data_IF_191826504868
#
_entry.id   IF_191826504868
#
_cell.length_a   1.000
_cell.length_b   1.000
_cell.length_c   1.000
_cell.angle_alpha   90.00
_cell.angle_beta   90.00
_cell.angle_gamma   90.00
#
_symmetry.space_group_name_H-M   'P 1'
#
loop_
_entity.id
_entity.type
_entity.pdbx_description
1 polymer ?
#
# COMPACT_ATOMS: atom_id res chain seq x y z
N UNK A 1 -2.90 10.25 4.08
CA UNK A 1 -4.91 10.26 4.16
C UNK A 1 -4.86 10.63 5.38
N UNK A 2 -5.53 11.71 6.31
CA UNK A 2 -5.93 11.36 6.87
C UNK A 2 -7.37 12.54 6.80
N UNK A 3 -8.00 12.43 7.66
CA UNK A 3 -9.43 12.55 8.41
C UNK A 3 -10.49 12.21 7.28
N UNK A 4 -10.91 13.46 6.28
CA UNK A 4 -12.18 12.75 5.82
C UNK A 4 -11.72 12.20 4.61
N UNK A 5 -10.53 12.41 3.80
CA UNK A 5 -9.97 10.80 2.72
C UNK A 5 -9.93 9.57 3.19
N UNK A 6 -9.24 9.63 4.46
CA UNK A 6 -9.79 7.86 5.10
C UNK A 6 -10.62 7.46 5.50
N UNK A 7 -11.12 8.36 6.00
CA UNK A 7 -12.65 7.96 6.08
C UNK A 7 -13.49 7.52 5.11
N UNK A 8 -13.29 8.10 3.77
CA UNK A 8 -13.85 8.00 2.81
C UNK A 8 -13.17 6.32 2.22
N UNK A 9 -11.75 6.56 2.34
CA UNK A 9 -11.06 5.56 1.70
C UNK A 9 -11.82 3.64 2.66
N UNK A 10 -12.15 3.95 3.93
CA UNK A 10 -12.03 2.81 4.81
C UNK A 10 -13.92 2.38 4.65
N UNK A 11 -14.98 3.79 3.84
CA UNK A 11 -15.84 3.28 3.66
C UNK A 11 -15.90 2.62 2.21
N UNK A 12 -15.13 3.08 1.27
CA UNK A 12 -15.16 2.28 0.06
C UNK A 12 -14.24 1.09 -0.08
N UNK A 13 -13.38 0.57 1.19
CA UNK A 13 -13.12 -0.72 1.12
C UNK A 13 -14.79 -1.36 1.71
N UNK A 14 -15.46 -1.28 3.23
CA UNK A 14 -15.82 -1.91 3.86
C UNK A 14 -17.37 -2.20 2.84
N UNK A 15 -18.06 -1.65 2.50
CA UNK A 15 -19.35 -1.30 1.89
C UNK A 15 -18.82 -2.29 0.49
N UNK A 16 -18.22 -2.40 -0.56
CA UNK A 16 -17.74 -3.60 -1.55
C UNK A 16 -17.63 -5.05 -1.10
N UNK A 17 -16.70 -4.54 0.07
CA UNK A 17 -16.28 -6.13 0.74
C UNK A 17 -17.26 -7.06 1.45
N UNK A 18 -18.48 -6.37 1.57
CA UNK A 18 -19.86 -6.64 2.22
C UNK A 18 -20.47 -7.15 0.91
N UNK A 19 -20.53 -6.49 -0.15
CA UNK A 19 -21.43 -6.84 -1.14
C UNK A 19 -20.48 -8.12 -2.14
N UNK A 20 -19.84 -7.62 -2.46
CA UNK A 20 -18.61 -8.49 -3.20
C UNK A 20 -18.69 -10.28 -2.65
N UNK A 21 -18.62 -9.89 -1.30
CA UNK A 21 -18.18 -11.34 -0.78
C UNK A 21 -19.98 -12.28 -0.57
N UNK A 22 -21.63 -11.29 -0.85
CA UNK A 22 -22.58 -11.76 -0.99
C UNK A 22 -22.37 -12.53 -2.42
N UNK A 23 -22.02 -12.10 -3.11
CA UNK A 23 -21.77 -12.51 -4.48
C UNK A 23 -20.73 -13.51 -4.75
N UNK A 24 -19.96 -14.37 -3.93
CA UNK A 24 -19.00 -15.47 -3.77
C UNK A 24 -17.67 -14.66 -4.41
N UNK A 25 -17.20 -13.84 -4.09
CA UNK A 25 -16.12 -12.84 -4.64
C UNK A 25 -15.14 -12.65 -3.53
N UNK A 26 -14.00 -13.03 -3.70
CA UNK A 26 -13.02 -13.21 -2.80
C UNK A 26 -12.29 -11.66 -2.36
N UNK A 27 -12.04 -11.16 -1.13
CA UNK A 27 -11.83 -9.91 -1.26
C UNK A 27 -10.67 -9.46 -0.13
N UNK A 28 -9.77 -9.14 -0.39
CA UNK A 28 -8.29 -8.76 0.41
C UNK A 28 -8.32 -7.30 0.41
N UNK A 29 -8.23 -6.78 1.83
CA UNK A 29 -8.12 -5.65 2.24
C UNK A 29 -6.78 -5.02 3.05
N UNK A 30 -6.08 -4.43 2.28
CA UNK A 30 -4.89 -4.14 2.29
C UNK A 30 -4.23 -2.46 2.72
N UNK A 31 -3.10 -2.67 3.43
CA UNK A 31 -3.24 -1.45 4.22
C UNK A 31 -1.25 -0.97 3.90
N UNK A 32 -1.05 0.32 3.57
CA UNK A 32 0.33 0.58 3.69
C UNK A 32 0.36 2.15 4.34
N UNK A 33 1.80 2.24 4.98
CA UNK A 33 2.14 3.33 5.65
C UNK A 33 3.81 3.22 5.78
N UNK A 34 4.47 4.11 6.17
CA UNK A 34 5.78 3.88 7.37
C UNK A 34 6.16 3.56 8.70
N UNK A 35 6.69 2.99 8.84
CA UNK A 35 6.77 2.79 10.46
C UNK A 35 7.33 3.80 11.08
N UNK A 36 7.81 5.28 10.77
CA UNK A 36 7.92 6.30 10.98
C UNK A 36 8.04 7.41 10.13
N UNK A 37 8.11 8.41 11.40
CA UNK A 37 8.19 9.71 10.07
C UNK A 37 9.57 9.97 10.15
N UNK A 38 10.24 10.39 8.62
CA UNK A 38 11.29 10.45 8.55
C UNK A 38 12.94 9.64 8.76
N UNK A 39 12.07 8.46 8.17
CA UNK A 39 13.17 7.56 8.13
C UNK A 39 13.01 6.34 9.18
N UNK A 40 13.91 5.56 9.76
CA UNK A 40 13.76 4.41 10.86
C UNK A 40 15.21 3.71 10.86
N UNK A 41 15.12 2.27 11.26
CA UNK A 41 16.24 1.41 11.16
C UNK A 41 17.25 1.62 9.86
N UNK A 42 16.42 1.69 8.41
CA UNK A 42 17.50 1.56 7.20
C UNK A 42 17.61 2.64 7.01
N UNK A 43 17.33 4.34 7.81
CA UNK A 43 18.24 4.94 7.67
C UNK A 43 19.27 5.47 9.07
N UNK A 44 19.39 4.54 9.66
CA UNK A 44 20.64 4.56 10.58
C UNK A 44 21.37 4.05 9.78
N UNK A 45 20.79 2.34 9.83
CA UNK A 45 22.03 1.68 8.89
C UNK A 45 22.57 2.39 7.66
N UNK A 46 22.01 3.02 6.74
CA UNK A 46 22.59 4.08 5.93
C UNK A 46 23.63 4.92 6.35
N UNK A 47 23.31 5.42 7.81
CA UNK A 47 24.17 6.99 8.47
C UNK A 47 25.66 6.00 9.00
N UNK A 48 25.47 4.61 9.41
CA UNK A 48 26.27 3.99 10.04
C UNK A 48 27.37 3.81 9.11
N UNK A 49 27.24 3.45 7.73
CA UNK A 49 27.33 2.97 6.59
C UNK A 49 28.38 4.10 5.72
N UNK A 50 28.52 5.24 5.96
CA UNK A 50 29.28 6.38 5.71
C UNK A 50 28.62 7.04 4.83
N UNK A 51 27.41 6.99 4.45
CA UNK A 51 26.13 7.62 3.95
C UNK A 51 26.08 7.69 2.34
N UNK A 52 26.23 6.60 1.95
CA UNK A 52 26.32 5.94 0.10
C UNK A 52 25.51 7.20 -0.24
N UNK A 53 26.15 7.64 -1.92
CA UNK A 53 25.07 8.10 -2.91
C UNK A 53 24.09 7.55 -3.02
N UNK A 54 22.61 7.31 -3.46
CA UNK A 54 21.54 7.01 -4.21
C UNK A 54 21.14 6.12 -3.80
N UNK A 55 20.76 5.93 -1.97
CA UNK A 55 21.15 4.57 -1.18
C UNK A 55 19.41 3.85 -1.27
N UNK A 56 18.63 4.08 -1.96
CA UNK A 56 17.17 3.89 -2.24
C UNK A 56 16.32 4.10 -1.23
N UNK A 57 15.54 3.32 -0.98
CA UNK A 57 14.65 3.38 0.28
C UNK A 57 15.34 3.63 1.94
N UNK A 58 14.92 4.94 2.38
CA UNK A 58 15.37 5.38 3.86
C UNK A 58 14.47 4.92 4.78
N UNK A 59 13.11 3.94 4.40
CA UNK A 59 12.30 4.22 5.30
C UNK A 59 11.77 3.05 5.71
N UNK A 60 11.19 2.36 6.87
CA UNK A 60 10.87 1.12 7.48
C UNK A 60 9.31 0.92 7.06
N UNK A 61 9.32 0.02 6.46
CA UNK A 61 7.58 -0.20 5.61
C UNK A 61 6.87 -0.93 6.55
N UNK A 62 5.89 -0.35 6.54
CA UNK A 62 4.45 -0.75 7.34
C UNK A 62 3.26 -1.54 6.59
N UNK A 63 2.95 -2.73 6.10
CA UNK A 63 2.24 -3.13 5.48
C UNK A 63 1.40 -4.06 6.55
N UNK A 64 -0.58 -4.05 6.37
CA UNK A 64 -1.09 -3.99 7.08
C UNK A 64 -2.24 -5.20 6.01
N UNK A 65 -2.73 -5.87 6.97
CA UNK A 65 -3.69 -7.02 6.20
C UNK A 65 -4.74 -6.27 7.56
N UNK A 66 -5.76 -5.66 6.59
CA UNK A 66 -6.72 -5.47 7.70
C UNK A 66 -7.97 -6.83 7.27
N UNK A 67 -8.00 -7.08 5.92
CA UNK A 67 -8.85 -8.50 5.98
C UNK A 67 -8.18 -9.48 4.69
N UNK A 68 -8.48 -10.39 4.86
CA UNK A 68 -7.38 -11.54 4.65
C UNK A 68 -8.62 -12.16 3.62
N UNK A 69 -8.17 -12.64 1.85
CA UNK A 69 -8.92 -13.06 1.29
C UNK A 69 -9.92 -14.29 1.58
N UNK A 70 -9.69 -14.76 2.76
CA UNK A 70 -10.04 -16.01 3.17
C UNK A 70 -11.09 -16.06 4.32
N UNK A 71 -10.87 -14.61 4.46
CA UNK A 71 -11.72 -14.54 6.24
C UNK A 71 -12.89 -13.44 5.77
N UNK A 72 -14.02 -14.18 6.70
CA UNK A 72 -15.01 -13.00 6.03
C UNK A 72 -15.24 -11.86 6.86
N UNK A 73 -15.93 -10.98 5.88
CA UNK A 73 -15.71 -9.12 6.54
C UNK A 73 -16.46 -9.41 7.92
N UNK A 74 -17.08 -9.87 8.60
CA UNK A 74 -17.89 -9.67 9.87
C UNK A 74 -16.68 -10.45 10.71
N UNK A 75 -15.80 -11.13 10.48
CA UNK A 75 -14.67 -11.68 11.27
C UNK A 75 -13.43 -9.95 11.14
N UNK A 76 -13.21 -9.73 10.14
CA UNK A 76 -12.25 -8.51 9.77
C UNK A 76 -13.16 -6.84 10.26
N UNK A 77 -14.33 -7.15 10.64
CA UNK A 77 -15.06 -5.55 10.96
C UNK A 77 -13.82 -4.69 11.87
N UNK A 78 -14.14 -5.54 12.73
CA UNK A 78 -12.91 -4.77 13.76
C UNK A 78 -11.67 -3.58 13.17
N UNK A 79 -11.05 -4.90 12.42
CA UNK A 79 -10.05 -4.79 11.87
C UNK A 79 -10.33 -3.61 11.08
N UNK A 80 -11.11 -2.96 10.17
CA UNK A 80 -11.42 -2.11 9.49
C UNK A 80 -11.23 -1.05 9.70
N UNK A 81 -12.04 -0.81 11.27
CA UNK A 81 -11.82 0.27 12.21
C UNK A 81 -10.31 1.15 12.58
N UNK A 82 -9.76 0.46 12.65
CA UNK A 82 -8.17 0.61 12.59
C UNK A 82 -7.61 1.27 11.56
N UNK A 83 -8.21 1.89 10.31
CA UNK A 83 -7.62 2.36 9.66
C UNK A 83 -8.28 4.12 10.13
N UNK A 84 -8.84 4.33 10.38
CA UNK A 84 -9.54 5.58 11.18
C UNK A 84 -8.76 5.79 12.72
N UNK A 85 -7.56 5.20 12.86
CA UNK A 85 -7.03 5.19 14.21
C UNK A 85 -5.54 6.18 13.93
N UNK A 86 -5.70 7.25 14.68
CA UNK A 86 -4.85 8.30 14.73
C UNK A 86 -3.49 7.91 15.01
N UNK A 87 -2.32 8.55 14.04
CA UNK A 87 -0.52 7.87 14.41
C UNK A 87 -0.63 6.77 13.49
N UNK A 88 -1.74 5.85 13.03
CA UNK A 88 -1.33 4.81 12.27
C UNK A 88 -0.50 4.86 11.31
N UNK A 89 -1.51 6.29 10.34
CA UNK A 89 -0.67 6.33 9.08
C UNK A 89 0.36 7.28 8.99
N UNK A 90 1.31 7.31 8.15
CA UNK A 90 2.37 8.46 8.16
C UNK A 90 3.20 8.44 6.98
N UNK A 91 3.94 8.38 6.11
CA UNK A 91 4.49 8.79 4.97
C UNK A 91 4.08 7.22 4.24
N UNK A 92 4.00 7.18 2.81
CA UNK A 92 3.76 6.54 1.96
C UNK A 92 4.63 6.59 0.91
N UNK A 93 5.27 4.54 0.54
CA UNK A 93 6.01 4.13 -0.90
C UNK A 93 5.12 3.45 -1.32
N UNK A 94 4.42 4.00 -2.20
CA UNK A 94 3.52 3.40 -2.67
C UNK A 94 3.43 2.27 -3.69
N UNK A 95 4.92 2.28 -4.58
CA UNK A 95 5.24 1.64 -5.44
C UNK A 95 5.31 0.25 -4.65
N UNK A 96 6.29 0.02 -3.61
CA UNK A 96 6.48 -0.74 -2.53
C UNK A 96 5.10 -1.99 -2.50
N UNK A 97 4.19 -0.86 -2.15
CA UNK A 97 3.00 -1.54 -1.79
C UNK A 97 2.27 -1.93 -2.60
N UNK A 98 2.22 -1.55 -3.82
CA UNK A 98 1.30 -2.08 -4.90
C UNK A 98 2.26 -3.69 -5.32
N UNK A 99 3.15 -3.50 -5.24
CA UNK A 99 4.02 -4.76 -5.44
C UNK A 99 3.95 -5.90 -4.84
N UNK A 100 3.96 -5.24 -3.33
CA UNK A 100 3.42 -6.64 -2.06
C UNK A 100 2.20 -7.11 -2.49
N UNK A 101 1.41 -6.03 -2.59
CA UNK A 101 -0.32 -6.44 -2.80
C UNK A 101 -0.10 -7.50 -4.10
N UNK A 102 0.62 -7.04 -5.30
CA UNK A 102 0.61 -7.95 -6.29
C UNK A 102 0.99 -9.08 -5.79
N UNK A 103 2.15 -9.64 -5.26
CA UNK A 103 3.05 -10.70 -4.85
C UNK A 103 2.02 -11.68 -4.33
N UNK A 104 0.54 -11.46 -3.45
CA UNK A 104 -0.45 -11.94 -2.94
C UNK A 104 -1.29 -11.74 -3.44
N UNK A 105 -1.84 -11.20 -4.64
CA UNK A 105 -2.80 -11.60 -5.16
C UNK A 105 -2.44 -12.44 -6.85
N UNK A 106 -1.56 -12.65 -7.39
CA UNK A 106 -0.78 -13.03 -8.24
C UNK A 106 -0.81 -14.67 -7.90
N UNK A 107 -0.92 -14.80 -6.72
CA UNK A 107 -0.71 -16.19 -5.70
C UNK A 107 -2.37 -17.32 -5.76
N UNK A 108 -3.34 -16.00 -6.24
CA UNK A 108 -4.81 -16.67 -5.73
C UNK A 108 -5.33 -17.31 -6.99
N UNK A 109 -6.29 -18.22 -6.70
CA UNK A 109 -6.54 -19.21 -7.70
C UNK A 109 -7.55 -18.72 -8.87
N UNK A 110 -8.34 -18.20 -8.43
CA UNK A 110 -9.31 -17.23 -9.34
C UNK A 110 -8.95 -16.78 -10.50
N UNK A 111 -10.20 -16.95 -11.26
CA UNK A 111 -9.87 -16.84 -12.84
C UNK A 111 -9.12 -14.66 -13.21
N UNK A 112 -10.54 -14.28 -12.69
CA UNK A 112 -10.52 -12.96 -12.40
C UNK A 112 -9.90 -11.99 -11.54
N UNK A 113 -8.38 -11.06 -11.97
CA UNK A 113 -8.04 -10.67 -10.33
C UNK A 113 -8.04 -9.15 -10.71
N UNK A 114 -8.60 -8.96 -9.90
CA UNK A 114 -8.56 -6.78 -9.53
C UNK A 114 -7.85 -6.47 -8.65
N UNK A 115 -6.97 -5.52 -9.02
CA UNK A 115 -6.54 -4.48 -7.64
C UNK A 115 -6.75 -3.06 -8.16
N UNK A 116 -7.43 -2.98 -6.92
CA UNK A 116 -7.82 -1.55 -7.00
C UNK A 116 -7.22 -0.68 -5.54
N UNK A 117 -6.25 0.42 -6.02
CA UNK A 117 -5.63 0.98 -5.22
C UNK A 117 -5.98 2.71 -4.49
N UNK A 118 -6.17 2.77 -3.64
CA UNK A 118 -6.92 4.13 -3.16
C UNK A 118 -5.83 5.16 -2.62
N UNK A 119 -5.13 5.79 -3.33
CA UNK A 119 -4.87 7.25 -2.61
C UNK A 119 -5.26 8.29 -2.77
N UNK A 120 -4.34 9.47 -2.22
CA UNK A 120 -4.39 10.82 -1.99
C UNK A 120 -4.02 11.77 -2.44
N UNK A 121 -2.49 11.04 -3.49
CA UNK A 121 -1.73 11.68 -3.73
C UNK A 121 -0.37 11.11 -4.46
N UNK A 122 0.76 11.51 -4.52
CA UNK A 122 1.84 11.50 -5.04
C UNK A 122 2.58 9.79 -3.14
N UNK A 123 3.46 9.35 -4.33
CA UNK A 123 4.06 8.89 -2.93
C UNK A 123 5.22 9.72 -2.18
N UNK A 124 5.16 9.77 -1.06
CA UNK A 124 5.84 10.63 -0.24
C UNK A 124 6.92 10.14 0.55
N UNK A 125 8.24 10.02 0.85
CA UNK A 125 8.70 9.75 2.18
C UNK A 125 10.37 10.83 2.44
N UNK A 126 9.92 11.59 3.59
CA UNK A 126 10.95 12.68 3.37
C UNK A 126 12.46 12.07 3.34
N UNK A 127 12.90 11.28 4.00
CA UNK A 127 14.00 10.45 4.82
C UNK A 127 14.34 10.00 2.98
N UNK A 128 13.65 9.62 2.51
CA UNK A 128 14.22 8.48 0.73
C UNK A 128 14.28 10.09 -0.12
N UNK A 129 13.57 10.68 -0.39
CA UNK A 129 13.77 11.79 -1.07
C UNK A 129 14.68 12.98 -1.08
N UNK A 130 15.08 12.99 0.45
CA UNK A 130 16.20 14.00 0.89
C UNK A 130 17.58 13.48 0.33
N UNK A 131 17.79 12.54 -0.10
CA UNK A 131 19.00 11.79 -0.62
C UNK A 131 19.16 11.12 -2.19
N UNK A 132 17.99 11.08 -2.49
CA UNK A 132 17.76 10.28 -4.03
C UNK A 132 16.86 11.70 -4.90
N UNK A 133 16.90 11.05 -6.04
CA UNK A 133 16.28 12.32 -6.80
C UNK A 133 14.58 12.80 -6.28
N UNK A 134 14.45 13.98 -6.49
CA UNK A 134 13.11 13.72 -6.06
C UNK A 134 11.92 13.14 -6.90
N UNK A 135 11.86 12.56 -7.69
CA UNK A 135 11.33 11.49 -8.77
C UNK A 135 11.20 10.34 -8.79
N UNK A 136 12.71 9.44 -7.49
CA UNK A 136 12.78 8.54 -7.51
C UNK A 136 11.74 7.64 -7.07
N UNK A 137 10.40 8.14 -5.92
CA UNK A 137 9.60 6.94 -5.40
C UNK A 137 8.52 7.33 -6.81
N UNK A 138 7.92 8.54 -7.72
CA UNK A 138 7.30 8.25 -8.47
C UNK A 138 7.85 7.39 -9.83
N UNK A 139 9.23 7.31 -10.05
CA UNK A 139 9.68 6.76 -11.16
C UNK A 139 9.71 4.96 -10.57
N UNK A 140 9.55 4.70 -9.23
CA UNK A 140 9.05 3.66 -8.76
C UNK A 140 7.99 2.91 -8.99
N UNK A 141 7.09 4.05 -8.88
CA UNK A 141 6.05 3.74 -8.78
C UNK A 141 5.26 3.50 -10.26
N UNK A 142 6.22 4.16 -11.55
CA UNK A 142 5.34 4.23 -12.57
C UNK A 142 5.87 2.72 -13.67
N UNK A 143 7.07 2.12 -12.55
CA UNK A 143 7.47 0.93 -13.57
C UNK A 143 7.07 -0.02 -12.91
N UNK A 144 6.81 -0.24 -11.54
CA UNK A 144 5.95 -0.76 -10.68
C UNK A 144 4.68 -1.35 -11.84
N UNK A 145 3.95 -0.05 -12.15
CA UNK A 145 2.72 -0.34 -12.26
C UNK A 145 2.80 -0.46 -13.94
N UNK A 146 3.81 -0.43 -14.76
CA UNK A 146 4.21 -0.68 -16.00
C UNK A 146 4.45 -2.53 -16.16
N UNK A 147 5.37 -3.03 -15.30
CA UNK A 147 5.36 -4.20 -14.69
C UNK A 147 4.02 -4.91 -14.88
N UNK A 148 3.73 -4.92 -14.07
CA UNK A 148 2.00 -5.75 -13.58
C UNK A 148 1.43 -5.03 -14.89
N UNK A 149 0.94 -4.83 -15.20
CA UNK A 149 0.14 -3.87 -17.00
C UNK A 149 0.82 -5.43 -18.30
N UNK A 150 2.32 -4.96 -18.02
CA UNK A 150 2.87 -5.91 -18.86
C UNK A 150 2.73 -7.18 -18.94
N UNK A 151 3.20 -7.76 -17.38
CA UNK A 151 3.47 -9.04 -17.49
C UNK A 151 2.38 -9.84 -16.75
N UNK A 152 1.14 -9.30 -16.33
CA UNK A 152 0.15 -9.86 -15.87
C UNK A 152 -1.56 -9.63 -16.40
N UNK A 153 -2.37 -10.49 -15.90
CA UNK A 153 -3.78 -10.52 -16.37
C UNK A 153 -4.23 -9.53 -15.42
N UNK A 154 -3.81 -8.95 -13.88
CA UNK A 154 -4.24 -8.47 -12.94
C UNK A 154 -4.91 -7.28 -13.45
N UNK A 155 -6.07 -6.53 -13.17
CA UNK A 155 -6.92 -5.38 -13.99
C UNK A 155 -6.24 -5.00 -12.61
N UNK A 156 -5.64 -3.67 -12.99
CA UNK A 156 -5.01 -2.47 -11.97
C UNK A 156 -6.02 -0.92 -12.27
N UNK A 157 -6.95 -0.55 -11.29
CA UNK A 157 -7.34 0.32 -11.01
C UNK A 157 -7.24 1.43 -10.03
N UNK A 158 -7.05 2.58 -10.51
CA UNK A 158 -6.24 3.43 -9.46
C UNK A 158 -7.83 4.59 -9.26
N UNK A 159 -7.82 5.08 -7.83
CA UNK A 159 -8.95 6.11 -7.25
C UNK A 159 -8.04 6.85 -6.41
N UNK A 160 -8.01 8.36 -6.95
CA UNK A 160 -7.39 9.37 -6.44
C UNK A 160 -7.79 10.41 -5.96
#
# INVERSE_FOLDING_TARGET
>A
MRGRPITIAALCADIPSRTLERCNVKVEILGFTTKNWKGGEAREKWSKNGKPKNPGRLNDLRHIIYKAADVHWRQSKKNLGLMLKEGLLKENIDGEAIQWAFNRLVKRKEERKIMMVISDGAPVDDSTLSVNSGDYLEKHLKRTVKFIEANSDIELLAIG
#
